data_IF_582070998988
#
_entry.id   IF_582070998988
#
_cell.length_a   1.000
_cell.length_b   1.000
_cell.length_c   1.000
_cell.angle_alpha   90.00
_cell.angle_beta   90.00
_cell.angle_gamma   90.00
#
_symmetry.space_group_name_H-M   'P 1'
#
loop_
_entity.id
_entity.type
_entity.pdbx_description
1 polymer ?
#
# COMPACT_ATOMS: atom_id res chain seq x y z
N UNK A 1 26.74 27.15 -14.56
CA UNK A 1 25.35 26.39 -15.10
C UNK A 1 24.41 26.34 -13.85
N UNK A 2 23.18 26.23 -13.70
CA UNK A 2 22.29 26.24 -12.73
C UNK A 2 22.29 24.50 -12.53
N UNK A 3 22.88 24.55 -11.43
CA UNK A 3 22.40 22.77 -11.03
C UNK A 3 20.98 22.60 -11.20
N UNK A 4 20.77 21.47 -12.44
CA UNK A 4 19.24 21.08 -12.31
C UNK A 4 18.64 20.15 -11.08
N UNK A 5 18.01 21.18 -10.66
CA UNK A 5 17.29 20.56 -9.23
C UNK A 5 17.38 19.39 -9.32
N UNK A 6 17.30 18.59 -8.78
CA UNK A 6 17.02 16.57 -8.68
C UNK A 6 15.86 16.79 -8.02
N UNK A 7 15.56 17.41 -7.21
CA UNK A 7 14.00 17.60 -6.45
C UNK A 7 13.21 18.34 -6.99
N UNK A 8 13.31 19.41 -8.45
CA UNK A 8 12.29 20.13 -8.96
C UNK A 8 11.97 18.80 -9.86
N UNK A 9 12.96 17.97 -10.81
CA UNK A 9 12.47 17.01 -12.19
C UNK A 9 11.40 16.15 -11.12
N UNK A 10 12.59 15.51 -9.71
CA UNK A 10 11.57 14.50 -9.57
C UNK A 10 10.33 14.83 -8.69
N UNK A 11 9.79 15.85 -8.53
CA UNK A 11 8.55 16.84 -8.35
C UNK A 11 7.47 16.58 -9.53
N UNK A 12 8.56 17.71 -10.38
CA UNK A 12 7.53 17.46 -12.21
C UNK A 12 7.42 15.94 -12.03
N UNK A 13 8.08 15.25 -12.21
CA UNK A 13 7.98 13.80 -12.89
C UNK A 13 6.85 13.27 -12.15
N UNK A 14 6.79 13.34 -10.83
CA UNK A 14 5.75 12.96 -9.99
C UNK A 14 4.47 13.23 -10.46
N UNK A 15 4.43 14.76 -10.49
CA UNK A 15 3.31 15.47 -10.64
C UNK A 15 2.52 14.99 -12.04
N UNK A 16 3.61 14.56 -12.75
CA UNK A 16 2.95 14.37 -14.48
C UNK A 16 2.63 12.71 -14.49
N UNK A 17 2.77 12.15 -13.62
CA UNK A 17 2.82 11.01 -13.63
C UNK A 17 1.10 10.58 -13.77
N UNK A 18 0.80 9.54 -14.30
CA UNK A 18 -0.43 9.38 -14.68
C UNK A 18 -1.07 8.49 -13.58
N UNK A 19 -0.51 7.57 -12.90
CA UNK A 19 -0.65 6.70 -12.17
C UNK A 19 -1.19 7.40 -10.83
N UNK A 20 -0.41 8.53 -10.47
CA UNK A 20 -0.57 9.47 -9.66
C UNK A 20 -1.72 10.07 -9.11
N UNK A 21 -1.82 10.89 -10.81
CA UNK A 21 -3.11 11.41 -10.80
C UNK A 21 -4.38 10.70 -10.20
N UNK A 22 -3.95 9.41 -10.99
CA UNK A 22 -5.37 8.38 -10.70
C UNK A 22 -5.54 7.86 -9.29
N UNK A 23 -4.28 7.73 -8.54
CA UNK A 23 -4.34 7.70 -7.26
C UNK A 23 -5.17 8.32 -6.51
N UNK A 24 -5.15 9.68 -6.77
CA UNK A 24 -5.54 11.00 -5.91
C UNK A 24 -7.03 10.68 -6.49
N UNK A 25 -7.42 10.34 -7.70
CA UNK A 25 -8.79 10.83 -7.77
C UNK A 25 -9.56 9.43 -7.87
N UNK A 26 -8.64 8.65 -7.33
CA UNK A 26 -9.68 6.86 -7.03
C UNK A 26 -9.34 7.02 -5.70
N UNK A 27 -8.82 7.85 -4.89
CA UNK A 27 -8.94 7.98 -3.20
C UNK A 27 -7.80 6.94 -2.44
N UNK A 28 -6.62 6.50 -3.65
CA UNK A 28 -6.39 5.60 -2.99
C UNK A 28 -4.80 6.50 -2.46
N UNK A 29 -4.32 5.84 -1.38
CA UNK A 29 -3.09 6.62 -0.89
C UNK A 29 -2.10 6.50 -1.38
N UNK A 30 -1.54 5.68 -2.43
CA UNK A 30 -0.46 5.98 -3.39
C UNK A 30 -0.70 5.02 -4.69
N UNK A 31 0.00 5.29 -5.85
CA UNK A 31 -0.14 4.81 -7.22
C UNK A 31 0.18 3.24 -6.33
N UNK A 32 1.14 2.95 -5.69
CA UNK A 32 1.22 1.41 -5.55
C UNK A 32 0.01 0.88 -5.44
N UNK A 33 -1.25 1.34 -4.87
CA UNK A 33 -2.79 0.43 -5.36
C UNK A 33 -2.64 -0.38 -6.71
N UNK A 34 -2.54 0.38 -7.65
CA UNK A 34 -2.48 -0.23 -8.75
C UNK A 34 -1.67 -1.56 -9.55
N UNK A 35 -0.36 -1.35 -8.39
CA UNK A 35 0.80 -2.33 -9.07
C UNK A 35 0.11 -3.88 -8.64
N UNK A 36 -0.74 -3.58 -6.80
CA UNK A 36 -1.46 -4.94 -6.39
C UNK A 36 -2.43 -5.03 -7.65
N UNK A 37 -3.00 -4.46 -7.47
CA UNK A 37 -4.65 -4.50 -8.97
C UNK A 37 -3.93 -5.66 -10.35
N UNK A 38 -2.59 -4.87 -10.63
CA UNK A 38 -1.76 -5.32 -12.18
C UNK A 38 -1.54 -6.58 -11.39
N UNK A 39 -1.16 -6.81 -10.59
CA UNK A 39 -0.50 -8.31 -9.94
C UNK A 39 -2.05 -9.42 -9.86
N UNK A 40 -2.99 -8.69 -9.23
CA UNK A 40 -4.13 -9.86 -9.09
C UNK A 40 -4.55 -10.35 -10.54
N UNK A 41 -4.95 -9.22 -11.26
CA UNK A 41 -5.38 -9.12 -12.59
C UNK A 41 -4.43 -10.09 -13.30
N UNK A 42 -3.22 -10.40 -13.44
CA UNK A 42 -2.26 -11.47 -13.90
C UNK A 42 -2.73 -12.57 -13.31
N UNK A 43 -2.79 -12.95 -11.83
CA UNK A 43 -2.43 -14.32 -10.95
C UNK A 43 -3.92 -14.59 -10.45
N UNK A 44 -4.54 -13.63 -10.50
CA UNK A 44 -6.04 -13.63 -9.98
C UNK A 44 -6.05 -14.58 -8.54
N UNK A 45 -5.66 -13.54 -7.71
CA UNK A 45 -5.22 -14.54 -6.25
C UNK A 45 -6.21 -14.08 -4.97
N UNK A 46 -6.15 -12.58 -5.57
CA UNK A 46 -6.98 -11.85 -3.94
C UNK A 46 -8.96 -12.60 -3.84
N UNK A 47 -9.31 -13.02 -5.04
CA UNK A 47 -10.36 -13.52 -4.55
C UNK A 47 -10.65 -14.47 -4.14
N UNK A 48 -9.69 -15.41 -3.47
CA UNK A 48 -9.22 -16.93 -3.48
C UNK A 48 -8.86 -17.00 -2.05
N UNK A 49 -8.20 -15.77 -1.68
CA UNK A 49 -7.78 -15.77 0.07
C UNK A 49 -8.56 -15.22 0.62
N UNK A 50 -8.76 -15.70 2.50
CA UNK A 50 -9.83 -14.97 3.67
C UNK A 50 -8.73 -14.23 3.91
N UNK A 51 -7.65 -14.19 4.40
CA UNK A 51 -6.67 -13.87 5.38
C UNK A 51 -5.27 -13.07 4.54
N UNK A 52 -4.74 -12.16 5.40
CA UNK A 52 -3.52 -11.84 4.31
C UNK A 52 -3.12 -10.50 5.51
N UNK A 53 -1.62 -10.93 5.33
CA UNK A 53 -1.07 -9.66 5.96
C UNK A 53 -0.19 -9.10 4.60
N UNK A 54 0.16 -7.52 4.96
CA UNK A 54 0.67 -6.89 4.18
C UNK A 54 2.06 -6.30 5.42
N UNK A 55 3.32 -6.69 4.89
CA UNK A 55 4.32 -5.82 5.52
C UNK A 55 5.03 -5.03 4.71
N UNK A 56 5.21 -4.12 5.44
CA UNK A 56 5.92 -2.83 4.85
C UNK A 56 4.44 -2.09 4.42
N UNK A 57 3.35 -2.19 5.15
CA UNK A 57 2.35 -1.14 4.46
C UNK A 57 2.03 -0.07 4.55
N UNK A 58 2.77 0.81 5.02
CA UNK A 58 2.51 2.28 4.70
C UNK A 58 2.86 2.83 2.99
N UNK A 59 2.15 3.50 2.95
CA UNK A 59 1.12 4.68 3.50
C UNK A 59 -0.43 3.90 3.74
N UNK A 60 -0.53 2.56 2.94
CA UNK A 60 -1.91 2.19 3.11
C UNK A 60 -2.26 2.20 2.13
N UNK A 61 -1.59 2.27 0.71
CA UNK A 61 -3.16 1.36 -0.57
C UNK A 61 -3.51 0.15 -0.72
N UNK A 62 -2.39 -0.55 -0.35
CA UNK A 62 -2.50 -1.97 -0.71
C UNK A 62 -3.81 -2.75 0.69
N UNK A 63 -3.45 -1.77 1.43
CA UNK A 63 -4.79 -2.21 2.69
C UNK A 63 -5.74 -1.64 1.93
N UNK A 64 -6.25 -0.77 1.27
CA UNK A 64 -7.18 -0.13 0.62
C UNK A 64 -7.73 -0.90 -0.56
N UNK A 65 -7.10 -1.65 -1.00
CA UNK A 65 -7.22 -2.55 -2.12
C UNK A 65 -8.24 -3.90 -1.84
N UNK A 66 -7.11 -4.33 -0.60
CA UNK A 66 -7.79 -5.87 -0.08
C UNK A 66 -8.93 -5.62 0.44
N UNK A 67 -9.62 -4.39 1.13
CA UNK A 67 -10.65 -4.08 1.48
C UNK A 67 -11.58 -4.30 0.35
N UNK A 68 -11.66 -4.21 -0.91
CA UNK A 68 -12.22 -3.73 -1.80
C UNK A 68 -13.13 -5.64 -1.94
N UNK A 69 -12.53 -6.43 -1.21
CA UNK A 69 -12.84 -7.55 -1.37
C UNK A 69 -13.43 -8.22 -0.39
N UNK A 70 -14.95 -8.51 -0.60
CA UNK A 70 -15.70 -8.97 0.09
C UNK A 70 -15.12 -10.40 0.91
N UNK A 71 -14.17 -11.00 0.05
CA UNK A 71 -13.97 -12.57 0.62
C UNK A 71 -13.04 -12.54 1.52
N UNK A 72 -12.11 -11.24 1.52
CA UNK A 72 -10.58 -11.24 2.73
C UNK A 72 -11.32 -10.78 3.68
N UNK A 73 -11.28 -12.11 4.95
CA UNK A 73 -12.01 -11.36 5.71
C UNK A 73 -11.33 -10.93 7.43
N UNK A 74 -9.54 -11.52 7.28
CA UNK A 74 -8.66 -10.60 7.95
C UNK A 74 -7.22 -10.35 7.45
N UNK A 75 -7.55 -8.76 7.76
CA UNK A 75 -6.22 -8.15 7.14
C UNK A 75 -5.81 -7.33 8.06
N UNK A 76 -4.40 -7.83 8.15
CA UNK A 76 -3.50 -7.56 9.02
C UNK A 76 -2.16 -6.41 8.20
N UNK A 77 -2.19 -5.01 8.39
CA UNK A 77 -0.95 -4.58 7.96
C UNK A 77 0.23 -4.17 8.92
N UNK A 78 1.24 -4.18 8.81
CA UNK A 78 2.58 -3.62 9.66
C UNK A 78 3.57 -3.38 9.19
N UNK A 79 4.13 -1.85 9.72
CA UNK A 79 4.81 -0.91 9.27
C UNK A 79 5.72 -0.49 10.51
N UNK A 80 7.21 0.06 10.16
CA UNK A 80 7.55 0.87 11.63
C UNK A 80 7.02 1.90 11.67
N UNK A 81 6.61 2.77 10.27
CA UNK A 81 6.35 3.70 10.04
C UNK A 81 3.97 4.15 10.69
N UNK A 82 3.66 5.02 10.94
CA UNK A 82 2.41 5.56 11.52
C UNK A 82 1.85 5.39 10.03
N UNK A 83 0.73 4.45 10.38
CA UNK A 83 -0.50 4.16 8.95
C UNK A 83 -1.75 4.95 9.76
N UNK A 84 -2.23 5.75 8.93
CA UNK A 84 -3.22 5.98 9.42
C UNK A 84 -4.38 4.98 9.01
N UNK A 85 -5.73 5.28 10.29
CA UNK A 85 -6.34 3.68 10.18
C UNK A 85 -6.99 3.51 8.26
N UNK A 86 -7.32 2.17 8.54
CA UNK A 86 -7.83 1.76 7.34
C UNK A 86 -8.98 0.75 8.02
N UNK A 87 -10.81 1.25 7.63
CA UNK A 87 -11.66 0.73 8.55
C UNK A 87 -11.84 -1.16 7.96
N UNK A 88 -11.52 -1.58 9.60
CA UNK A 88 -12.15 -2.99 9.25
C UNK A 88 -10.42 -3.76 8.91
N UNK A 89 -9.54 -3.04 9.07
CA UNK A 89 -8.00 -3.70 9.21
C UNK A 89 -7.30 -3.46 10.39
N UNK A 90 -6.88 -4.37 10.38
CA UNK A 90 -5.66 -4.24 12.40
C UNK A 90 -4.31 -4.13 11.54
N UNK A 91 -3.95 -2.91 12.12
CA UNK A 91 -2.41 -2.41 11.76
C UNK A 91 -1.61 -2.14 12.89
N UNK A 92 -0.20 -2.68 12.62
CA UNK A 92 0.46 -2.98 13.67
C UNK A 92 1.81 -2.12 13.30
N UNK A 93 2.40 -0.98 14.18
CA UNK A 93 2.86 -0.43 14.38
C UNK A 93 4.38 -1.29 14.81
N UNK A 94 4.75 -1.93 14.11
CA UNK A 94 6.26 -2.76 14.93
C UNK A 94 7.44 -3.38 13.51
N UNK A 95 8.80 -3.41 14.34
CA UNK A 95 9.52 -3.63 13.35
C UNK A 95 9.30 -5.10 13.17
N UNK A 96 9.12 -5.59 11.25
CA UNK A 96 9.09 -6.92 11.32
C UNK A 96 10.37 -7.61 11.45
N UNK A 97 11.36 -6.95 11.88
CA UNK A 97 12.50 -7.90 12.32
C UNK A 97 12.65 -8.20 14.21
N UNK A 98 10.89 -7.71 14.70
CA UNK A 98 11.10 -7.79 16.22
C UNK A 98 11.06 -9.60 16.47
N UNK A 99 11.65 -9.98 16.81
CA UNK A 99 11.56 -11.32 17.17
C UNK A 99 10.25 -11.78 17.98
N UNK A 100 10.10 -10.74 18.99
CA UNK A 100 8.27 -11.18 19.57
C UNK A 100 7.27 -11.48 18.91
N UNK A 101 7.71 -10.27 17.69
CA UNK A 101 6.42 -10.60 16.67
C UNK A 101 5.72 -11.81 15.95
N UNK A 102 7.20 -12.67 16.15
CA UNK A 102 7.09 -14.11 15.70
C UNK A 102 6.30 -14.80 16.44
N UNK A 103 6.71 -14.78 17.98
CA UNK A 103 6.35 -15.76 18.81
C UNK A 103 4.89 -15.71 19.11
N UNK A 104 4.36 -14.57 19.13
CA UNK A 104 2.96 -14.23 19.83
C UNK A 104 2.32 -14.60 18.87
#
# INVERSE_FOLDING_TARGET
MTKVNKTSNWVRRHAEDPFEKKSKQDKYRSRAAYKLKAIDEKYNFLRKITSVADLGCAPGSWLQVLKEFKNINFIVGIDLLNVEPVDGVCIAKQDIGDYDLYIE
#
